data_IF_882365524545
#
_entry.id   IF_882365524545
#
_cell.length_a   1.000
_cell.length_b   1.000
_cell.length_c   1.000
_cell.angle_alpha   90.00
_cell.angle_beta   90.00
_cell.angle_gamma   90.00
#
_symmetry.space_group_name_H-M   'P 1'
#
loop_
_entity.id
_entity.type
_entity.pdbx_description
1 polymer ?
#
# COMPACT_ATOMS: atom_id res chain seq x y z
N UNK A 1 -3.31 -3.82 21.20
CA UNK A 1 -2.74 -4.61 19.93
C UNK A 1 -2.28 -3.56 18.90
N UNK A 2 -0.96 -3.83 18.57
CA UNK A 2 -0.86 -2.45 17.57
C UNK A 2 -1.43 -3.44 16.43
N UNK A 3 -1.61 -2.43 15.39
CA UNK A 3 -2.02 -3.32 14.23
C UNK A 3 -0.58 -2.68 13.22
N UNK A 4 -0.29 -3.23 13.30
CA UNK A 4 1.37 -2.96 12.36
C UNK A 4 1.32 -3.00 11.16
N UNK A 5 0.54 -4.19 10.53
CA UNK A 5 0.26 -4.21 9.15
C UNK A 5 -0.86 -3.40 8.81
N UNK A 6 -1.93 -3.04 9.44
CA UNK A 6 -2.75 -1.48 8.86
C UNK A 6 -1.92 -0.65 8.99
N UNK A 7 -1.37 0.13 10.13
CA UNK A 7 0.16 0.80 10.10
C UNK A 7 1.16 1.10 8.97
N UNK A 8 1.60 0.38 8.41
CA UNK A 8 2.18 -0.40 7.62
C UNK A 8 1.83 -0.02 5.93
N UNK A 9 0.86 -0.70 6.10
CA UNK A 9 0.01 -0.32 4.57
C UNK A 9 -0.54 1.42 4.86
N UNK A 10 -0.92 1.95 5.44
CA UNK A 10 -1.77 3.53 5.96
C UNK A 10 -0.26 4.54 5.18
N UNK A 11 0.56 4.06 5.89
CA UNK A 11 2.32 4.83 5.71
C UNK A 11 2.31 4.49 4.66
N UNK A 12 2.24 3.36 3.59
CA UNK A 12 2.99 2.89 2.10
C UNK A 12 1.76 3.49 1.35
N UNK A 13 0.88 3.54 2.02
CA UNK A 13 -0.38 4.66 0.66
C UNK A 13 -0.61 5.78 0.54
N UNK A 14 0.35 6.52 1.74
CA UNK A 14 0.86 7.96 1.91
C UNK A 14 -0.27 8.85 2.40
N UNK A 15 -1.41 7.79 3.38
CA UNK A 15 -3.32 8.53 3.48
C UNK A 15 -2.42 9.44 4.57
N UNK A 16 -1.78 9.25 5.44
CA UNK A 16 -1.48 10.09 6.10
C UNK A 16 -1.34 11.24 6.27
N UNK A 17 -0.52 11.56 4.98
CA UNK A 17 -0.27 13.01 3.89
C UNK A 17 1.32 12.94 5.33
N UNK A 18 2.22 13.25 3.89
CA UNK A 18 3.70 14.18 4.43
C UNK A 18 3.03 15.54 5.40
N UNK A 19 3.18 15.85 6.69
CA UNK A 19 3.52 16.68 7.63
C UNK A 19 4.57 17.52 6.82
N UNK A 20 4.09 18.56 6.54
CA UNK A 20 5.20 19.28 6.11
C UNK A 20 5.91 19.94 7.33
N UNK A 21 7.34 19.72 7.51
CA UNK A 21 8.37 21.26 8.92
C UNK A 21 8.47 22.02 8.62
N UNK A 22 9.13 22.81 9.55
CA UNK A 22 8.90 23.98 9.22
C UNK A 22 10.34 24.51 8.13
N UNK A 23 10.96 23.73 8.00
CA UNK A 23 11.85 24.39 7.02
C UNK A 23 11.58 23.56 5.50
N UNK A 24 10.26 23.22 5.05
CA UNK A 24 10.00 22.82 3.98
C UNK A 24 9.00 23.77 3.65
N UNK A 25 9.18 25.17 4.15
CA UNK A 25 8.55 26.50 3.39
C UNK A 25 9.83 27.67 2.99
N UNK A 26 10.90 26.84 3.02
CA UNK A 26 11.70 27.44 1.65
C UNK A 26 11.23 27.41 0.39
N UNK A 27 11.39 28.47 -0.37
CA UNK A 27 11.07 28.02 -1.65
C UNK A 27 12.12 27.22 -2.41
N UNK A 28 12.20 25.52 -2.01
CA UNK A 28 13.08 24.87 -3.08
C UNK A 28 12.08 24.61 -4.35
N UNK A 29 12.67 23.99 -4.83
CA UNK A 29 11.85 23.45 -5.97
C UNK A 29 11.07 22.54 -5.92
N UNK A 30 10.48 22.66 -6.63
CA UNK A 30 8.60 21.82 -6.44
C UNK A 30 9.35 20.73 -6.71
N UNK A 31 9.77 19.40 -5.57
CA UNK A 31 9.98 18.26 -5.76
C UNK A 31 8.05 17.53 -6.64
N UNK A 32 8.58 17.35 -7.27
CA UNK A 32 7.57 16.58 -7.88
C UNK A 32 6.16 15.77 -7.10
N UNK A 33 4.96 16.20 -6.69
CA UNK A 33 4.25 15.86 -5.73
C UNK A 33 3.90 14.20 -5.39
N UNK A 34 4.26 13.53 -4.55
CA UNK A 34 3.98 12.13 -4.37
C UNK A 34 3.26 11.72 -5.31
N UNK A 35 3.65 10.62 -6.06
CA UNK A 35 2.67 10.16 -7.28
C UNK A 35 1.33 9.03 -6.28
N UNK A 36 0.57 9.82 -6.05
CA UNK A 36 -0.23 9.20 -5.11
C UNK A 36 -1.14 7.89 -5.97
N UNK A 37 -1.49 8.69 -6.68
CA UNK A 37 -2.10 7.40 -7.84
C UNK A 37 -1.22 6.32 -8.30
N UNK A 38 -0.12 6.25 -8.30
CA UNK A 38 0.54 4.83 -8.55
C UNK A 38 0.54 3.72 -7.30
N UNK A 39 0.61 4.84 -5.93
CA UNK A 39 0.64 4.32 -4.60
C UNK A 39 -0.86 3.62 -4.42
N UNK A 40 -1.78 4.27 -4.71
CA UNK A 40 -3.26 3.84 -4.80
C UNK A 40 -3.70 2.39 -5.49
N UNK A 41 -3.23 2.64 -6.89
CA UNK A 41 -2.99 1.96 -7.86
C UNK A 41 -2.26 0.58 -6.96
N UNK A 42 -1.08 0.51 -6.87
CA UNK A 42 -0.62 -0.99 -5.98
C UNK A 42 -1.37 -1.14 -5.21
N UNK A 43 -1.86 -0.57 -4.29
CA UNK A 43 -2.90 -0.80 -2.89
C UNK A 43 -3.98 -1.62 -3.78
N UNK A 44 -4.70 -0.94 -4.60
CA UNK A 44 -6.09 -1.84 -5.10
C UNK A 44 -5.07 -3.21 -6.01
N UNK A 45 -4.59 -3.04 -6.24
CA UNK A 45 -3.85 -4.90 -7.00
C UNK A 45 -3.69 -5.38 -6.08
N UNK A 46 -2.91 -5.07 -4.86
CA UNK A 46 -2.65 -5.53 -3.89
C UNK A 46 -4.07 -6.44 -2.94
N UNK A 47 -4.74 -5.53 -2.78
CA UNK A 47 -5.97 -6.01 -2.26
C UNK A 47 -6.79 -7.29 -2.88
N UNK A 48 -6.37 -6.72 -4.51
CA UNK A 48 -7.22 -7.71 -5.24
C UNK A 48 -6.67 -9.35 -5.61
N UNK A 49 -5.28 -9.09 -5.69
CA UNK A 49 -4.35 -10.27 -6.46
C UNK A 49 -4.29 -11.25 -5.36
N UNK A 50 -3.64 -10.96 -3.71
CA UNK A 50 -3.26 -11.59 -2.95
C UNK A 50 -4.60 -12.29 -2.18
N UNK A 51 -6.04 -12.17 -2.00
CA UNK A 51 -6.60 -12.83 -1.91
C UNK A 51 -7.11 -13.95 -2.53
N UNK A 52 -6.86 -13.26 -3.76
CA UNK A 52 -7.11 -13.68 -5.48
C UNK A 52 -6.09 -15.27 -5.32
N UNK A 53 -4.79 -14.84 -5.06
CA UNK A 53 -3.70 -15.64 -5.60
C UNK A 53 -3.74 -16.89 -4.07
N UNK A 54 -3.96 -16.87 -2.65
CA UNK A 54 -4.77 -17.15 -1.85
C UNK A 54 -5.65 -18.63 -2.10
N UNK A 55 -6.85 -17.91 -2.40
CA UNK A 55 -7.73 -19.02 -2.91
C UNK A 55 -7.40 -20.29 -3.87
N UNK A 56 -6.51 -19.44 -4.96
CA UNK A 56 -6.16 -20.46 -5.98
C UNK A 56 -5.72 -21.39 -5.75
N UNK A 57 -4.31 -20.99 -4.55
CA UNK A 57 -3.47 -21.27 -3.74
C UNK A 57 -4.39 -22.87 -2.93
N UNK A 58 -5.21 -22.79 -2.38
CA UNK A 58 -5.88 -22.96 -1.66
C UNK A 58 -6.41 -24.41 -2.37
N UNK A 59 -7.42 -23.76 -3.58
CA UNK A 59 -8.47 -24.65 -4.51
C UNK A 59 -6.94 -25.51 -5.34
N UNK A 60 -5.99 -25.26 -5.69
CA UNK A 60 -4.91 -26.12 -6.11
C UNK A 60 -4.59 -27.09 -5.14
N UNK A 61 -4.07 -26.78 -4.20
CA UNK A 61 -3.69 -27.60 -2.79
C UNK A 61 -4.79 -28.81 -2.57
N UNK A 62 -6.22 -28.38 -2.59
CA UNK A 62 -7.24 -29.20 -2.23
C UNK A 62 -7.03 -30.37 -3.60
N UNK A 63 -7.00 -29.66 -4.98
CA UNK A 63 -7.50 -31.31 -5.78
C UNK A 63 -5.74 -32.23 -5.61
N UNK A 64 -5.09 -31.61 -5.27
CA UNK A 64 -3.86 -32.53 -5.08
C UNK A 64 -4.07 -33.78 -3.66
N UNK A 65 -4.96 -33.05 -2.83
CA UNK A 65 -4.67 -33.48 -1.51
C UNK A 65 -6.56 -34.74 -1.38
N UNK A 66 -7.27 -34.31 -2.39
CA UNK A 66 -8.75 -35.17 -2.27
C UNK A 66 -8.75 -35.75 -3.80
#
# INVERSE_FOLDING_TARGET
>A
MRLFALELILSLLDVRGHIPRFDDFRPAPVAPAPSGIAGALAAVIAVIAVPSLAIWAVVWLAKHLF
#
